data_IF_968181634291
#
_entry.id   IF_968181634291
#
_cell.length_a   1.000
_cell.length_b   1.000
_cell.length_c   1.000
_cell.angle_alpha   90.00
_cell.angle_beta   90.00
_cell.angle_gamma   90.00
#
_symmetry.space_group_name_H-M   'P 1'
#
loop_
_entity.id
_entity.type
_entity.pdbx_description
1 polymer ?
#
# COMPACT_ATOMS: atom_id res chain seq x y z
N UNK A 1 7.76 -38.24 -0.36
CA UNK A 1 8.34 -36.81 0.17
C UNK A 1 8.45 -35.93 -0.71
N UNK A 2 6.80 -35.04 -1.39
CA UNK A 2 6.97 -34.05 -2.07
C UNK A 2 7.78 -32.77 -1.34
N UNK A 3 8.74 -32.24 -1.60
CA UNK A 3 9.47 -31.09 -1.97
C UNK A 3 8.58 -30.28 -2.34
N UNK A 4 8.26 -29.17 -1.07
CA UNK A 4 7.55 -28.02 -0.95
C UNK A 4 8.52 -27.40 -2.14
N UNK A 5 8.09 -27.00 -3.49
CA UNK A 5 8.50 -26.24 -4.06
C UNK A 5 8.35 -25.13 -3.62
N UNK A 6 9.55 -24.09 -3.39
CA UNK A 6 9.14 -22.90 -2.74
C UNK A 6 8.92 -21.87 -3.79
N UNK A 7 7.42 -20.91 -3.19
CA UNK A 7 5.82 -20.02 -3.33
C UNK A 7 7.10 -19.38 -3.97
N UNK A 8 6.81 -19.10 -5.12
CA UNK A 8 7.37 -17.62 -5.75
C UNK A 8 6.61 -16.58 -4.88
N UNK A 9 7.23 -15.24 -4.67
CA UNK A 9 6.83 -14.46 -4.14
C UNK A 9 7.15 -13.20 -4.97
N UNK A 10 5.58 -12.49 -5.09
CA UNK A 10 5.71 -10.88 -5.56
C UNK A 10 5.18 -9.52 -4.88
N UNK A 11 5.94 -8.79 -4.90
CA UNK A 11 5.54 -7.09 -4.27
C UNK A 11 4.68 -6.67 -4.79
N UNK A 12 3.54 -6.74 -4.75
CA UNK A 12 3.11 -5.64 -5.41
C UNK A 12 2.41 -4.00 -5.20
N UNK A 13 2.94 -3.21 -5.44
CA UNK A 13 2.40 -2.05 -5.12
C UNK A 13 1.47 -1.59 -6.12
N UNK A 14 0.41 -0.88 -5.17
CA UNK A 14 -0.99 -0.25 -5.91
C UNK A 14 -0.94 1.20 -5.56
N UNK A 15 -0.90 2.36 -6.29
CA UNK A 15 -1.58 3.44 -6.54
C UNK A 15 -2.76 3.58 -6.85
N UNK A 16 -3.89 3.74 -5.59
CA UNK A 16 -5.39 3.48 -5.89
C UNK A 16 -6.20 4.45 -6.49
N UNK A 17 -6.50 4.54 -7.58
CA UNK A 17 -7.37 5.22 -8.08
C UNK A 17 -8.79 5.20 -7.62
N UNK A 18 -9.96 6.19 -7.83
CA UNK A 18 -10.91 6.14 -7.69
C UNK A 18 -11.94 5.36 -8.63
N UNK A 19 -13.03 4.32 -8.36
CA UNK A 19 -13.96 3.60 -8.97
C UNK A 19 -14.12 3.92 -10.73
N UNK A 20 -14.20 4.97 -10.96
CA UNK A 20 -14.60 5.46 -12.46
C UNK A 20 -13.19 6.40 -12.70
N UNK A 21 -12.04 5.60 -12.44
CA UNK A 21 -10.91 7.00 -12.89
C UNK A 21 -10.44 6.70 -14.16
N UNK A 22 -11.13 5.74 -14.93
CA UNK A 22 -10.82 5.71 -16.81
C UNK A 22 -10.45 7.07 -17.22
N UNK A 23 -11.31 8.44 -17.06
CA UNK A 23 -11.06 9.28 -17.49
C UNK A 23 -10.48 10.39 -16.76
N UNK A 24 -10.08 10.05 -15.81
CA UNK A 24 -9.16 10.98 -14.90
C UNK A 24 -7.86 10.66 -14.86
N UNK A 25 -7.16 11.91 -16.17
CA UNK A 25 -5.39 11.11 -16.22
C UNK A 25 -5.01 12.24 -15.10
N UNK A 26 -5.26 12.46 -14.06
CA UNK A 26 -4.10 12.78 -13.19
C UNK A 26 -4.22 12.09 -11.85
N UNK A 27 -4.92 11.29 -12.04
CA UNK A 27 -5.65 9.83 -10.87
C UNK A 27 -5.60 8.60 -11.50
N UNK A 28 -5.40 7.37 -11.59
CA UNK A 28 -5.49 5.95 -11.73
C UNK A 28 -5.20 5.08 -10.77
N UNK A 29 -5.68 3.70 -11.23
CA UNK A 29 -4.95 2.34 -10.82
C UNK A 29 -3.80 2.79 -11.33
N UNK A 30 -2.29 2.13 -10.25
CA UNK A 30 -1.01 2.22 -11.05
C UNK A 30 -0.93 0.90 -10.26
N UNK A 31 -0.38 -0.25 -10.72
CA UNK A 31 0.68 -1.31 -10.46
C UNK A 31 1.65 -1.14 -10.74
N UNK A 32 2.88 -1.87 -10.24
CA UNK A 32 4.39 -1.76 -9.93
C UNK A 32 4.29 -3.32 -9.08
N UNK A 33 5.25 -4.54 -9.94
CA UNK A 33 5.29 -5.97 -9.59
C UNK A 33 6.74 -5.77 -9.21
N UNK A 34 7.71 -6.30 -8.24
CA UNK A 34 8.87 -7.08 -7.49
C UNK A 34 9.10 -8.07 -7.42
N UNK A 35 9.57 -8.84 -7.87
CA UNK A 35 10.44 -10.22 -7.04
C UNK A 35 10.82 -10.41 -5.74
N UNK A 36 11.25 -11.28 -5.29
CA UNK A 36 11.94 -11.68 -3.97
C UNK A 36 13.39 -10.78 -4.18
N UNK A 37 14.10 -10.86 -5.56
CA UNK A 37 15.15 -10.50 -5.39
C UNK A 37 15.20 -8.72 -5.86
N UNK A 38 14.02 -8.07 -5.61
CA UNK A 38 13.37 -6.70 -5.20
C UNK A 38 13.55 -6.06 -6.78
N UNK A 39 13.72 -7.19 -8.35
CA UNK A 39 13.74 -6.87 -9.54
C UNK A 39 12.50 -6.23 -10.26
N UNK A 40 12.62 -5.42 -11.26
CA UNK A 40 11.25 -5.15 -11.36
C UNK A 40 10.90 -5.92 -12.58
N UNK A 41 9.93 -6.72 -12.49
CA UNK A 41 9.07 -8.68 -12.99
C UNK A 41 7.62 -7.47 -14.11
N UNK A 42 7.74 -7.87 -14.88
CA UNK A 42 6.61 -7.90 -16.30
C UNK A 42 7.22 -6.30 -16.17
N UNK A 43 5.88 -5.37 -16.58
CA UNK A 43 5.76 -3.86 -17.33
C UNK A 43 4.62 -3.17 -16.31
N UNK A 44 4.93 -2.18 -15.88
CA UNK A 44 4.12 -1.47 -14.82
C UNK A 44 2.94 -1.13 -15.50
N UNK A 45 1.82 -1.07 -14.72
CA UNK A 45 0.48 -0.84 -15.29
C UNK A 45 -0.06 0.53 -14.66
N UNK A 46 -0.88 1.03 -15.61
CA UNK A 46 -1.92 2.22 -15.20
C UNK A 46 -3.24 1.96 -15.87
N UNK A 47 -4.56 2.29 -15.15
CA UNK A 47 -5.59 2.19 -15.46
C UNK A 47 -6.75 1.81 -15.00
N UNK A 48 -8.18 1.36 -14.71
CA UNK A 48 -9.12 0.92 -13.76
C UNK A 48 -8.88 -0.37 -13.43
N UNK A 49 -8.83 -0.70 -11.96
CA UNK A 49 -9.01 -2.35 -11.97
C UNK A 49 -10.27 -2.13 -11.52
N UNK A 50 -11.42 -1.32 -12.15
CA UNK A 50 -13.03 -1.50 -11.50
C UNK A 50 -13.52 -3.19 -12.60
N UNK A 51 -12.82 -3.27 -13.67
CA UNK A 51 -13.95 -4.70 -13.99
C UNK A 51 -13.10 -5.44 -13.97
N UNK A 52 -11.54 -5.45 -13.31
CA UNK A 52 -10.36 -6.63 -13.11
C UNK A 52 -11.37 -7.01 -11.93
N UNK A 53 -11.40 -6.33 -11.16
CA UNK A 53 -12.19 -6.50 -9.68
C UNK A 53 -13.39 -6.92 -9.70
N UNK A 54 -14.77 -6.66 -10.81
CA UNK A 54 -15.85 -7.27 -10.69
C UNK A 54 -15.79 -8.28 -11.35
N UNK A 55 -14.94 -8.92 -12.28
CA UNK A 55 -14.93 -10.27 -13.07
C UNK A 55 -13.93 -11.51 -12.13
N UNK A 56 -13.35 -10.59 -11.11
CA UNK A 56 -12.56 -11.93 -10.38
C UNK A 56 -13.33 -12.36 -9.22
N UNK A 57 -13.50 -13.93 -9.41
CA UNK A 57 -14.31 -14.59 -8.41
C UNK A 57 -14.05 -15.25 -7.07
N UNK A 58 -12.71 -14.86 -7.40
CA UNK A 58 -11.52 -15.71 -6.04
C UNK A 58 -10.37 -14.85 -6.38
N UNK A 59 -9.48 -14.89 -4.92
CA UNK A 59 -8.29 -14.44 -4.91
C UNK A 59 -7.17 -15.10 -5.94
N UNK A 60 -7.26 -16.20 -6.12
CA UNK A 60 -6.29 -16.93 -7.13
C UNK A 60 -6.47 -16.24 -8.68
N UNK A 61 -7.88 -15.96 -8.53
CA UNK A 61 -8.27 -15.42 -10.39
C UNK A 61 -7.56 -14.00 -10.22
N UNK A 62 -8.04 -13.26 -9.15
CA UNK A 62 -7.36 -12.17 -9.02
C UNK A 62 -5.90 -12.15 -9.35
N UNK A 63 -5.34 -12.65 -8.76
CA UNK A 63 -4.00 -12.51 -8.96
C UNK A 63 -3.19 -13.26 -10.01
N UNK A 64 -4.08 -13.91 -10.00
CA UNK A 64 -3.56 -14.52 -11.96
C UNK A 64 -4.19 -13.05 -13.04
N UNK A 65 -5.25 -12.19 -13.27
CA UNK A 65 -5.35 -11.20 -13.80
C UNK A 65 -4.51 -10.51 -13.15
N UNK A 66 -4.00 -9.93 -11.83
CA UNK A 66 -3.08 -8.81 -11.48
C UNK A 66 -1.39 -9.10 -12.67
N UNK A 67 -1.31 -10.35 -12.44
CA UNK A 67 0.01 -10.64 -13.18
C UNK A 67 -0.06 -10.33 -14.34
N UNK A 68 -1.63 -11.00 -14.97
CA UNK A 68 -1.60 -10.97 -16.44
C UNK A 68 -1.48 -9.24 -17.12
N UNK A 69 -2.44 -8.22 -16.40
CA UNK A 69 -2.19 -7.02 -16.39
C UNK A 69 -0.55 -6.68 -16.87
N UNK A 70 0.16 -6.99 -15.67
CA UNK A 70 1.41 -6.16 -15.75
C UNK A 70 2.45 -7.60 -16.87
N UNK A 71 2.37 -8.19 -17.28
CA UNK A 71 2.44 -9.17 -18.83
C UNK A 71 3.83 -10.09 -17.78
N UNK A 72 3.56 -10.44 -16.30
CA UNK A 72 4.31 -11.46 -15.77
C UNK A 72 4.56 -12.55 -15.88
N UNK A 73 4.92 -13.42 -16.45
CA UNK A 73 5.24 -15.51 -16.80
C UNK A 73 5.28 -15.59 -15.78
N UNK A 74 4.66 -16.35 -15.00
CA UNK A 74 4.15 -17.24 -14.08
C UNK A 74 4.11 -18.66 -14.54
N UNK A 75 4.65 -19.47 -13.83
CA UNK A 75 4.29 -21.22 -14.05
C UNK A 75 3.36 -21.63 -13.06
N UNK A 76 1.82 -21.92 -13.93
CA UNK A 76 0.73 -21.95 -12.59
C UNK A 76 0.82 -23.41 -11.95
N UNK A 77 1.80 -24.09 -12.41
CA UNK A 77 2.24 -25.60 -11.60
C UNK A 77 2.82 -25.28 -10.06
N UNK A 78 3.61 -23.67 -10.66
CA UNK A 78 4.54 -23.66 -9.04
C UNK A 78 3.14 -22.85 -8.29
N UNK A 79 3.61 -23.10 -7.05
CA UNK A 79 2.59 -21.97 -6.07
C UNK A 79 3.01 -20.77 -6.20
N UNK A 80 2.42 -19.68 -6.17
CA UNK A 80 2.47 -18.41 -6.01
C UNK A 80 2.03 -17.34 -5.10
N UNK A 81 2.31 -16.13 -4.31
CA UNK A 81 1.75 -15.36 -3.42
C UNK A 81 1.73 -14.00 -3.95
N UNK A 82 1.08 -12.67 -3.91
CA UNK A 82 1.28 -11.99 -3.93
C UNK A 82 0.74 -11.21 -2.70
N UNK A 83 1.78 -10.21 -2.26
CA UNK A 83 1.47 -8.98 -1.22
C UNK A 83 1.51 -7.79 -1.63
N UNK A 84 -0.02 -7.15 -1.87
CA UNK A 84 -0.09 -5.82 -2.03
C UNK A 84 0.10 -4.86 -1.11
N UNK A 85 1.26 -4.19 -1.64
CA UNK A 85 1.69 -2.92 -0.41
C UNK A 85 0.33 -1.89 -1.53
N UNK A 86 -0.37 -1.09 -0.30
CA UNK A 86 -1.64 -0.69 -1.18
C UNK A 86 -1.54 0.90 -0.28
N UNK A 87 -1.48 2.23 -1.75
CA UNK A 87 -1.62 3.66 -0.93
C UNK A 87 -3.59 4.03 -1.34
N UNK A 88 -4.05 3.45 0.19
CA UNK A 88 -5.34 3.64 0.09
C UNK A 88 -5.12 3.68 1.71
N UNK A 89 -6.92 3.97 2.71
CA UNK A 89 -6.56 3.91 3.74
C UNK A 89 -7.35 2.51 3.50
N UNK A 90 -7.08 1.68 4.71
CA UNK A 90 -7.94 -0.01 4.63
C UNK A 90 -8.37 0.01 5.77
N UNK A 91 -8.48 0.90 6.60
CA UNK A 91 -9.84 1.16 7.62
C UNK A 91 -10.11 2.53 8.36
N UNK A 92 -11.28 2.41 8.59
CA UNK A 92 -11.65 3.91 9.33
C UNK A 92 -11.81 3.83 10.66
N UNK A 93 -11.45 5.07 11.44
CA UNK A 93 -11.33 5.14 12.56
C UNK A 93 -13.04 4.50 13.31
N UNK A 94 -12.60 3.86 14.69
CA UNK A 94 -13.72 2.78 15.09
C UNK A 94 -14.57 3.95 15.62
N UNK A 95 -14.32 5.02 16.20
CA UNK A 95 -15.00 6.11 16.23
C UNK A 95 -16.07 6.34 15.22
N UNK A 96 -15.49 6.67 14.04
CA UNK A 96 -16.25 7.19 12.76
C UNK A 96 -17.36 5.88 12.47
N UNK A 97 -16.62 4.67 12.58
CA UNK A 97 -17.64 3.27 12.87
C UNK A 97 -18.29 3.08 13.77
N UNK A 98 -18.91 3.45 14.83
CA UNK A 98 -19.10 3.89 15.62
C UNK A 98 -20.58 4.41 15.68
N UNK A 99 -20.18 5.71 14.99
CA UNK A 99 -20.97 6.82 14.98
C UNK A 99 -21.95 6.28 13.73
N UNK A 100 -21.66 6.03 12.74
CA UNK A 100 -22.63 5.56 11.73
C UNK A 100 -23.08 4.85 11.54
N UNK A 101 -22.94 3.29 12.66
CA UNK A 101 -23.36 1.89 12.90
C UNK A 101 -24.07 1.92 13.62
N UNK A 102 -23.67 2.53 14.83
CA UNK A 102 -24.35 2.66 16.03
C UNK A 102 -24.52 3.50 16.71
N UNK A 103 -25.00 4.87 15.75
CA UNK A 103 -25.47 6.03 16.48
C UNK A 103 -24.77 6.56 18.10
N UNK A 104 -23.59 6.18 18.39
CA UNK A 104 -22.61 6.65 19.04
C UNK A 104 -21.49 7.73 19.08
N UNK A 105 -22.07 8.57 19.58
CA UNK A 105 -20.74 9.97 19.43
C UNK A 105 -19.81 9.99 20.29
N UNK A 106 -18.56 9.95 19.48
CA UNK A 106 -17.25 10.11 20.28
C UNK A 106 -17.32 11.43 21.42
N UNK A 107 -16.13 11.43 22.22
CA UNK A 107 -16.42 12.85 23.47
C UNK A 107 -16.11 14.14 22.59
N UNK A 108 -15.02 14.78 23.02
CA UNK A 108 -14.60 15.86 22.48
C UNK A 108 -14.09 15.98 21.36
N UNK A 109 -14.88 16.95 20.21
CA UNK A 109 -13.76 17.07 19.26
C UNK A 109 -12.46 18.31 19.13
N UNK A 110 -11.41 18.07 19.03
CA UNK A 110 -10.03 19.01 19.30
C UNK A 110 -9.82 19.51 17.92
N UNK A 111 -8.67 19.39 17.66
CA UNK A 111 -7.86 19.93 17.07
C UNK A 111 -8.66 18.92 15.27
N UNK A 112 -8.16 19.18 14.09
CA UNK A 112 -8.63 18.52 12.62
C UNK A 112 -7.51 17.05 13.39
N UNK A 113 -5.78 17.22 13.59
CA UNK A 113 -5.13 15.99 13.91
C UNK A 113 -5.69 15.27 14.86
N UNK A 114 -6.33 15.58 16.05
CA UNK A 114 -7.06 15.06 16.84
C UNK A 114 -8.42 14.17 16.63
N UNK A 115 -9.23 14.85 16.08
CA UNK A 115 -10.18 14.59 15.76
C UNK A 115 -10.71 13.52 15.57
N UNK A 116 -11.37 12.02 16.51
CA UNK A 116 -11.64 10.77 16.68
C UNK A 116 -12.27 10.07 15.22
N UNK A 117 -13.19 11.01 14.54
CA UNK A 117 -13.74 10.65 13.25
C UNK A 117 -13.09 10.65 12.05
N UNK A 118 -11.99 11.38 12.22
CA UNK A 118 -11.45 11.46 10.96
C UNK A 118 -9.83 10.83 10.72
N UNK A 119 -9.64 9.99 11.49
CA UNK A 119 -7.91 9.46 11.55
C UNK A 119 -8.21 8.53 12.93
N UNK A 120 -7.63 7.65 12.43
CA UNK A 120 -7.12 6.15 13.26
C UNK A 120 -5.72 6.53 13.95
N UNK A 121 -5.67 5.90 15.27
CA UNK A 121 -4.22 5.78 15.72
C UNK A 121 -3.32 5.89 15.30
N UNK A 122 -3.55 5.25 13.87
CA UNK A 122 -2.32 5.07 12.73
C UNK A 122 -1.91 6.95 12.17
N UNK A 123 -2.62 7.00 12.04
CA UNK A 123 -2.86 8.66 11.29
C UNK A 123 -2.23 9.54 12.66
N UNK A 124 -2.69 9.69 14.07
CA UNK A 124 -2.42 10.38 14.90
C UNK A 124 -0.60 10.18 15.79
N UNK A 125 -0.58 8.82 15.42
CA UNK A 125 0.73 8.07 15.69
C UNK A 125 1.59 9.26 14.30
N UNK A 126 1.20 9.20 13.15
CA UNK A 126 2.13 9.86 12.16
C UNK A 126 2.43 11.80 12.39
N UNK A 127 1.22 11.63 12.71
CA UNK A 127 1.11 13.15 13.37
C UNK A 127 2.09 13.83 14.06
N UNK A 128 1.88 13.05 15.26
CA UNK A 128 3.39 13.28 16.39
C UNK A 128 4.79 13.38 15.53
N UNK A 129 4.73 12.46 14.63
CA UNK A 129 6.32 12.21 13.99
C UNK A 129 6.30 13.40 12.59
N UNK A 130 5.49 14.67 12.61
CA UNK A 130 5.80 15.59 11.53
C UNK A 130 5.38 15.01 10.20
N UNK A 131 3.98 14.45 9.65
CA UNK A 131 3.54 13.98 8.68
C UNK A 131 1.96 13.97 8.90
N UNK A 132 1.45 14.71 7.73
CA UNK A 132 0.18 14.57 7.19
C UNK A 132 -0.62 13.91 6.88
N UNK A 133 -0.92 12.82 6.84
CA UNK A 133 -1.83 11.50 6.50
C UNK A 133 -3.24 12.10 6.25
N UNK A 134 -3.77 12.01 4.58
CA UNK A 134 -5.04 12.35 4.39
C UNK A 134 -6.46 11.54 5.15
N UNK A 135 -7.57 11.85 5.32
CA UNK A 135 -8.71 11.36 5.72
C UNK A 135 -9.24 11.10 4.85
N UNK A 136 -10.10 9.91 4.71
CA UNK A 136 -10.78 9.13 3.85
C UNK A 136 -12.14 10.00 3.45
N UNK A 137 -12.51 10.84 5.05
CA UNK A 137 -13.61 11.94 5.21
C UNK A 137 -13.45 13.08 4.69
N UNK A 138 -12.37 14.08 5.51
CA UNK A 138 -12.34 15.06 5.40
C UNK A 138 -11.25 15.31 3.79
N UNK A 139 -10.73 14.88 3.38
CA UNK A 139 -9.75 14.91 2.17
C UNK A 139 -10.42 14.27 0.77
N UNK A 140 -11.61 13.90 0.58
CA UNK A 140 -12.53 13.02 -0.42
C UNK A 140 -11.93 12.15 -0.91
N UNK A 141 -11.31 10.96 -0.33
CA UNK A 141 -10.58 10.25 -0.87
C UNK A 141 -11.19 9.26 -0.40
N UNK A 142 -12.61 8.94 -0.18
CA UNK A 142 -13.32 7.74 0.32
C UNK A 142 -13.49 6.91 -0.89
N UNK A 143 -13.50 7.41 -2.15
CA UNK A 143 -14.21 6.21 -3.98
C UNK A 143 -12.51 5.74 -4.08
N UNK A 144 -11.20 5.81 -3.41
CA UNK A 144 -10.12 5.00 -2.89
C UNK A 144 -10.29 4.15 -1.63
N UNK A 145 -10.18 4.85 -0.80
CA UNK A 145 -10.78 4.00 0.67
C UNK A 145 -11.51 2.97 0.01
N UNK A 146 -12.74 3.16 -0.44
CA UNK A 146 -13.80 2.08 -0.26
C UNK A 146 -13.28 1.18 -1.33
N UNK A 147 -12.64 1.55 -2.63
CA UNK A 147 -11.91 0.57 -3.46
C UNK A 147 -11.31 -0.86 -2.46
N UNK A 148 -9.85 -0.11 -1.65
CA UNK A 148 -9.19 -0.88 -0.79
C UNK A 148 -9.63 -1.98 -0.26
N UNK A 149 -11.05 -0.94 0.81
CA UNK A 149 -11.38 -2.07 1.67
C UNK A 149 -12.94 -3.03 1.13
N UNK A 150 -12.33 -2.83 -0.21
CA UNK A 150 -14.06 -3.65 -1.06
C UNK A 150 -12.94 -4.82 -1.57
N UNK A 151 -11.42 -4.67 -2.09
CA UNK A 151 -10.43 -5.64 -2.43
C UNK A 151 -10.20 -6.12 -0.85
N UNK A 152 -10.11 -5.98 -0.23
CA UNK A 152 -9.69 -6.68 0.83
C UNK A 152 -11.12 -7.77 1.39
N UNK A 153 -11.96 -7.02 1.65
CA UNK A 153 -13.24 -7.68 1.75
C UNK A 153 -13.65 -9.31 0.96
N UNK A 154 -13.74 -8.90 -0.12
CA UNK A 154 -13.33 -10.01 -1.41
C UNK A 154 -12.28 -10.66 -1.41
N UNK A 155 -11.01 -10.89 -1.38
CA UNK A 155 -10.19 -11.24 -1.64
C UNK A 155 -8.98 -11.46 -0.78
N UNK A 156 -9.29 -11.10 0.48
CA UNK A 156 -8.25 -10.42 1.57
C UNK A 156 -8.79 -10.64 2.68
N UNK A 157 -9.88 -11.63 2.89
CA UNK A 157 -10.59 -11.11 3.76
C UNK A 157 -10.56 -11.17 5.55
N UNK A 158 -9.51 -12.38 6.15
CA UNK A 158 -8.86 -12.67 7.15
C UNK A 158 -7.72 -11.56 7.52
N UNK A 159 -7.88 -11.61 8.77
CA UNK A 159 -7.08 -10.02 9.44
C UNK A 159 -6.07 -11.36 10.21
N UNK A 160 -4.49 -11.25 9.78
CA UNK A 160 -3.54 -12.36 10.15
C UNK A 160 -2.96 -11.36 11.17
N UNK A 161 -2.62 -10.36 10.97
CA UNK A 161 -2.34 -8.86 12.76
C UNK A 161 -2.61 -7.92 12.14
N UNK A 162 -2.42 -6.96 13.33
CA UNK A 162 -2.72 -5.33 13.08
C UNK A 162 -2.02 -4.81 11.75
N UNK A 163 -3.04 -4.42 10.36
CA UNK A 163 -2.51 -4.08 9.39
C UNK A 163 -2.24 -5.29 8.35
N UNK A 164 -2.30 -6.19 8.70
CA UNK A 164 -2.35 -7.27 7.56
C UNK A 164 -3.12 -8.03 7.33
N UNK A 165 -3.75 -8.23 5.91
CA UNK A 165 -4.63 -8.99 5.66
C UNK A 165 -4.41 -9.82 4.93
N UNK A 166 -5.20 -11.16 4.24
CA UNK A 166 -4.95 -12.25 4.04
C UNK A 166 -5.85 -12.77 3.82
N UNK A 167 -5.72 -14.04 2.36
CA UNK A 167 -7.04 -15.70 2.06
C UNK A 167 -6.59 -16.31 2.75
N UNK A 168 -4.86 -16.51 2.89
CA UNK A 168 -4.14 -17.31 3.55
C UNK A 168 -3.39 -18.03 2.55
N UNK A 169 -3.30 -17.84 2.02
CA UNK A 169 -2.80 -18.96 0.33
C UNK A 169 -2.31 -17.27 -1.14
N UNK A 170 -3.11 -16.81 -1.74
CA UNK A 170 -2.45 -16.05 -3.23
C UNK A 170 -2.39 -14.41 -2.87
N UNK A 171 -3.65 -13.86 -1.78
CA UNK A 171 -3.05 -12.55 -1.86
C UNK A 171 -3.08 -12.43 0.15
N UNK A 172 -1.89 -11.32 0.24
CA UNK A 172 -1.67 -10.54 0.94
C UNK A 172 -1.79 -9.07 1.17
N UNK A 173 -2.38 -8.75 2.17
CA UNK A 173 -2.30 -6.86 1.87
C UNK A 173 -2.08 -6.12 3.15
N UNK A 174 -1.52 -5.39 3.07
CA UNK A 174 -0.68 -4.26 3.42
C UNK A 174 -1.04 -2.89 3.49
N UNK A 175 -1.65 -1.79 4.79
CA UNK A 175 -1.30 -0.42 3.96
C UNK A 175 -0.59 0.36 3.73
N UNK A 176 0.24 1.03 2.57
CA UNK A 176 1.56 1.59 2.60
C UNK A 176 0.99 3.10 2.31
N UNK A 177 2.05 4.20 2.26
CA UNK A 177 2.06 5.31 2.40
C UNK A 177 3.15 5.99 1.82
N UNK A 178 3.04 6.34 0.66
CA UNK A 178 4.47 6.91 -0.50
C UNK A 178 4.99 7.85 -0.04
N UNK A 179 3.65 8.92 0.24
CA UNK A 179 4.57 10.21 0.43
C UNK A 179 5.13 10.21 2.00
N UNK A 180 4.87 9.59 2.83
CA UNK A 180 6.12 9.09 4.29
C UNK A 180 7.30 8.76 3.81
N UNK A 181 7.93 7.90 2.47
CA UNK A 181 8.88 7.52 2.49
C UNK A 181 9.67 8.65 1.27
N UNK A 182 9.28 9.89 1.47
CA UNK A 182 10.18 10.59 0.55
C UNK A 182 11.07 11.18 1.64
N UNK A 183 11.36 11.13 2.48
CA UNK A 183 12.37 11.35 3.83
C UNK A 183 12.95 10.07 3.90
N UNK A 184 13.02 9.04 3.62
CA UNK A 184 13.50 7.41 3.69
C UNK A 184 14.70 7.49 2.82
N UNK A 185 15.80 7.95 3.67
CA UNK A 185 17.28 7.39 2.67
C UNK A 185 17.06 6.02 2.04
N UNK A 186 16.88 5.49 3.20
CA UNK A 186 17.00 3.66 2.52
C UNK A 186 15.43 3.14 1.46
N UNK A 187 14.68 3.97 1.62
CA UNK A 187 13.60 3.89 0.54
C UNK A 187 14.21 4.91 -0.60
N UNK A 188 14.49 5.36 -0.88
CA UNK A 188 15.47 6.58 -1.89
C UNK A 188 16.65 5.42 -2.38
N UNK A 189 17.57 4.81 -1.69
CA UNK A 189 18.27 4.22 -2.30
C UNK A 189 18.23 2.53 -3.11
N UNK A 190 17.11 2.47 -2.76
CA UNK A 190 16.16 1.13 -2.98
C UNK A 190 15.46 1.51 -4.19
N UNK A 191 14.92 2.75 -4.54
CA UNK A 191 13.95 3.33 -5.65
C UNK A 191 15.60 3.62 -7.20
N UNK A 192 16.75 3.76 -6.21
CA UNK A 192 17.51 4.16 -7.21
C UNK A 192 17.88 3.71 -8.59
N UNK A 193 18.22 1.97 -8.58
CA UNK A 193 18.22 1.43 -9.18
C UNK A 193 17.31 1.25 -10.75
N UNK A 194 15.88 1.85 -10.50
CA UNK A 194 14.74 2.18 -11.19
C UNK A 194 14.42 3.65 -12.05
N UNK A 195 16.07 4.09 -11.53
CA UNK A 195 16.13 5.77 -12.38
C UNK A 195 17.42 5.73 -13.43
N UNK A 196 17.57 6.23 -14.69
CA UNK A 196 18.51 6.22 -15.58
C UNK A 196 19.28 7.32 -15.05
N UNK A 197 20.70 6.85 -15.43
CA UNK A 197 22.31 7.31 -14.92
C UNK A 197 22.37 7.43 -13.16
N UNK A 198 21.72 6.15 -12.78
CA UNK A 198 21.82 5.92 -11.40
C UNK A 198 23.30 5.61 -10.77
N UNK A 199 24.24 5.61 -11.42
CA UNK A 199 25.27 6.05 -11.43
C UNK A 199 25.81 7.02 -10.50
N UNK A 200 26.48 6.95 -9.40
CA UNK A 200 26.97 8.08 -8.54
C UNK A 200 26.15 8.88 -7.84
N UNK A 201 26.80 10.00 -7.05
CA UNK A 201 25.82 10.52 -5.91
C UNK A 201 24.93 12.11 -6.13
N UNK A 202 24.22 11.87 -7.32
CA UNK A 202 23.28 12.37 -7.44
C UNK A 202 21.96 11.99 -6.55
N UNK A 203 21.50 13.08 -6.60
CA UNK A 203 19.95 12.94 -5.66
C UNK A 203 18.90 12.34 -6.71
N UNK A 204 18.28 11.52 -5.97
CA UNK A 204 17.42 11.09 -6.88
C UNK A 204 16.14 11.98 -7.46
N UNK A 205 15.88 13.12 -6.84
CA UNK A 205 14.80 13.87 -7.27
C UNK A 205 14.87 14.54 -8.62
N UNK A 206 16.82 14.68 -8.50
CA UNK A 206 17.31 15.02 -9.92
C UNK A 206 17.39 13.99 -11.20
N UNK A 207 17.07 12.91 -10.77
CA UNK A 207 17.43 11.24 -11.70
C UNK A 207 15.80 11.63 -12.55
N UNK A 208 16.43 11.21 -13.73
CA UNK A 208 14.94 10.72 -14.49
C UNK A 208 14.95 9.02 -14.35
N UNK A 209 13.62 8.90 -13.72
CA UNK A 209 12.87 7.80 -13.79
C UNK A 209 12.85 6.92 -15.34
N UNK A 210 13.17 5.92 -15.45
CA UNK A 210 13.27 5.16 -16.24
C UNK A 210 11.75 5.12 -16.87
N UNK A 211 11.89 4.60 -18.53
CA UNK A 211 10.80 4.87 -19.45
C UNK A 211 8.99 4.26 -18.63
N UNK A 212 9.54 3.19 -17.96
CA UNK A 212 8.47 2.53 -17.15
C UNK A 212 7.14 3.45 -16.31
N UNK A 213 8.06 4.29 -15.82
CA UNK A 213 7.53 5.37 -15.07
C UNK A 213 7.41 6.59 -15.28
N UNK A 214 6.50 6.33 -16.17
CA UNK A 214 6.26 7.44 -16.87
C UNK A 214 4.99 8.69 -16.38
N UNK A 215 4.61 8.59 -15.39
CA UNK A 215 3.58 9.02 -14.83
C UNK A 215 4.09 8.93 -12.85
N UNK A 216 3.33 9.79 -12.15
CA UNK A 216 3.65 9.96 -10.98
C UNK A 216 2.88 8.28 -9.84
N UNK A 217 1.65 8.19 -10.43
CA UNK A 217 0.83 7.26 -9.99
C UNK A 217 1.51 5.53 -10.23
N UNK A 218 2.92 5.74 -11.13
CA UNK A 218 3.26 4.48 -11.29
C UNK A 218 4.66 4.21 -10.42
N UNK A 219 5.41 6.03 -9.86
CA UNK A 219 6.43 5.56 -9.15
C UNK A 219 5.69 5.61 -7.45
N UNK A 220 4.73 6.32 -7.23
CA UNK A 220 3.71 5.79 -6.21
C UNK A 220 3.89 4.33 -6.17
N UNK A 221 2.99 3.56 -6.73
CA UNK A 221 3.05 2.10 -7.27
C UNK A 221 4.58 1.34 -7.01
N UNK A 222 5.68 2.24 -7.41
CA UNK A 222 7.15 1.71 -6.96
C UNK A 222 7.40 1.44 -5.33
N UNK A 223 6.94 2.56 -5.07
CA UNK A 223 7.18 3.03 -3.38
C UNK A 223 6.29 2.13 -2.87
N UNK A 224 5.00 1.76 -2.82
CA UNK A 224 4.41 0.96 -2.52
C UNK A 224 5.17 -0.50 -2.34
N UNK A 225 5.42 -1.11 -3.50
CA UNK A 225 6.09 -2.25 -4.24
C UNK A 225 7.70 -2.49 -3.23
N UNK A 226 8.36 -1.61 -3.14
CA UNK A 226 9.56 -1.72 -2.15
C UNK A 226 9.24 -1.26 -0.50
N UNK A 227 7.75 -0.87 -0.47
CA UNK A 227 7.34 -0.78 1.02
C UNK A 227 6.87 -2.65 1.58
N UNK A 228 6.35 -2.64 0.70
CA UNK A 228 5.97 -4.50 0.44
C UNK A 228 6.86 -5.39 0.71
N UNK A 229 7.98 -5.19 -0.30
CA UNK A 229 9.20 -6.30 -0.40
C UNK A 229 10.17 -5.56 1.09
N UNK A 230 9.93 -4.78 1.27
CA UNK A 230 10.50 -4.07 3.01
C UNK A 230 9.89 -5.09 4.15
N UNK A 231 8.50 -4.75 3.78
CA UNK A 231 7.73 -5.71 5.20
C UNK A 231 8.10 -7.43 5.50
N UNK A 232 8.71 -7.53 4.12
CA UNK A 232 9.52 -8.79 4.66
C UNK A 232 10.40 -9.29 4.59
N UNK A 233 11.61 -8.59 4.05
CA UNK A 233 12.91 -8.74 4.19
C UNK A 233 13.62 -7.66 4.60
N UNK A 234 13.46 -6.38 5.03
CA UNK A 234 14.08 -5.63 6.34
C UNK A 234 12.83 -5.20 6.79
N UNK A 235 12.13 -6.20 8.22
CA UNK A 235 10.73 -5.65 8.77
C UNK A 235 11.62 -4.63 9.77
N UNK A 236 12.47 -4.19 10.19
CA UNK A 236 13.36 -3.71 10.97
C UNK A 236 13.37 -1.88 10.30
N UNK A 237 13.00 -1.99 9.22
CA UNK A 237 12.97 -0.25 8.37
C UNK A 237 11.60 0.16 8.58
N UNK A 238 10.74 -0.63 9.13
CA UNK A 238 9.26 -0.27 9.05
C UNK A 238 8.92 -0.37 10.59
N UNK A 239 8.14 0.66 10.91
CA UNK A 239 7.41 1.23 11.60
C UNK A 239 6.12 0.14 12.22
N UNK A 240 6.06 -1.12 13.15
CA UNK A 240 4.96 -1.61 13.34
C UNK A 240 4.16 -1.43 14.47
N UNK A 241 3.19 -2.09 14.69
CA UNK A 241 1.93 -1.13 15.29
C UNK A 241 2.06 -1.84 16.69
N UNK A 242 1.79 -1.09 17.64
CA UNK A 242 1.62 -1.25 19.27
C UNK A 242 0.63 -2.62 19.41
N UNK A 243 0.67 -3.32 20.38
CA UNK A 243 -0.10 -3.70 20.85
C UNK A 243 -1.87 -3.28 21.12
N UNK A 244 -1.24 -2.25 21.39
CA UNK A 244 -2.55 -0.89 21.93
C UNK A 244 -3.25 -0.68 21.05
N UNK A 245 -3.29 -0.99 19.53
CA UNK A 245 -3.79 -0.40 18.39
C UNK A 245 -4.96 -1.60 18.32
N UNK A 246 -5.90 -0.69 18.07
CA UNK A 246 -7.33 -1.70 17.65
C UNK A 246 -7.56 -2.12 16.73
N UNK A 247 -6.99 -3.64 15.91
CA UNK A 247 -6.60 -3.85 14.68
C UNK A 247 -8.09 -3.94 13.77
N UNK A 248 -9.01 -3.41 14.10
CA UNK A 248 -10.12 -3.29 13.00
C UNK A 248 -9.50 -1.72 12.34
N UNK A 249 -8.83 -0.86 12.98
CA UNK A 249 -8.45 0.22 12.01
C UNK A 249 -7.31 -0.22 11.34
N UNK A 250 -6.88 -1.36 11.49
CA UNK A 250 -5.63 -1.15 10.42
C UNK A 250 -4.50 -0.57 11.07
N UNK A 251 -3.49 -0.28 10.03
CA UNK A 251 -1.94 0.53 10.52
C UNK A 251 -1.22 0.12 9.05
N UNK A 252 -0.53 1.80 9.04
CA UNK A 252 -0.12 2.50 7.76
C UNK A 252 1.77 1.64 8.21
N UNK A 253 2.12 0.58 7.31
CA UNK A 253 3.65 0.56 7.30
C UNK A 253 4.56 2.19 6.47
N UNK A 254 4.99 2.73 7.36
CA UNK A 254 5.85 3.54 7.08
C UNK A 254 7.46 3.67 6.85
N UNK A 255 8.81 3.49 6.60
CA UNK A 255 9.82 3.58 6.82
C UNK A 255 10.41 4.35 8.41
N UNK A 256 11.28 3.91 8.81
CA UNK A 256 11.61 4.29 10.67
C UNK A 256 12.56 5.78 10.29
N UNK A 257 13.39 5.75 9.27
CA UNK A 257 14.55 7.04 8.86
C UNK A 257 13.81 8.14 8.44
N UNK A 258 12.50 7.48 7.84
CA UNK A 258 11.59 8.61 6.99
C UNK A 258 10.52 9.23 8.28
N UNK A 259 10.78 9.33 9.70
CA UNK A 259 9.98 10.18 10.61
C UNK A 259 10.90 11.12 11.38
N UNK A 260 10.04 12.30 11.65
CA UNK A 260 11.03 13.19 12.81
C UNK A 260 11.15 12.12 14.64
N UNK A 261 11.86 12.44 15.11
CA UNK A 261 12.11 12.18 16.48
C UNK A 261 11.18 12.67 17.18
N UNK A 262 11.02 12.66 18.12
CA UNK A 262 10.13 12.83 19.03
C UNK A 262 10.33 14.60 20.02
N UNK A 263 12.12 13.93 19.90
CA UNK A 263 12.64 15.08 20.77
C UNK A 263 12.83 16.34 19.91
N UNK A 264 12.17 17.12 19.06
CA UNK A 264 12.29 18.19 18.60
C UNK A 264 10.19 18.53 17.97
N UNK A 265 9.51 17.86 19.01
CA UNK A 265 8.06 18.39 18.49
C UNK A 265 7.90 19.63 19.76
#
# INVERSE_FOLDING_TARGET
MHILKDSQKFYVGWDVGGWNCDRNPASRDALVILDSARELVGVPWRGNLRNTLNEATSSKILAIKILELCQVKIDLENSFRLLFAIDTPLGFSKAFTDLIVSRVAAGQILSSSANPYLHRETERFLFERGLSPLSPIKDMIGSQATKGIHFLARFAPDLASCGLWTDGRYIQAIEAYPSACKRSARISDMRRPFYENSGGSVPIEKLKARREFYHVDLEDALTCALVGWSFESQPDLLVHPTPAIDQSEGWIFVPCDGLRSLEHA
#
